data_IF_563429041943
#
_entry.id   IF_563429041943
#
_cell.length_a   1.000
_cell.length_b   1.000
_cell.length_c   1.000
_cell.angle_alpha   90.00
_cell.angle_beta   90.00
_cell.angle_gamma   90.00
#
_symmetry.space_group_name_H-M   'P 1'
#
loop_
_entity.id
_entity.type
_entity.pdbx_description
1 polymer ?
#
# COMPACT_ATOMS: atom_id res chain seq x y z
N UNK A 1 41.29 12.20 6.79
CA UNK A 1 40.08 12.08 5.52
C UNK A 1 38.98 12.67 6.38
N UNK A 2 38.69 14.03 6.03
CA UNK A 2 37.36 14.87 5.91
C UNK A 2 35.80 14.01 6.01
N UNK A 3 35.75 14.05 6.91
CA UNK A 3 33.85 14.43 6.87
C UNK A 3 33.15 14.41 5.84
N UNK A 4 32.69 13.60 5.19
CA UNK A 4 31.11 13.50 3.96
C UNK A 4 29.87 13.94 5.24
N UNK A 5 29.91 15.19 5.16
CA UNK A 5 29.01 16.07 4.95
C UNK A 5 27.54 15.15 4.29
N UNK A 6 26.75 14.12 4.76
CA UNK A 6 25.65 14.46 4.06
C UNK A 6 24.34 15.16 4.59
N UNK A 7 24.21 16.13 3.61
CA UNK A 7 23.51 16.94 3.19
C UNK A 7 22.57 16.40 3.16
N UNK A 8 21.30 16.77 3.98
CA UNK A 8 19.93 16.30 4.29
C UNK A 8 19.38 17.33 2.99
N UNK A 9 19.26 17.15 2.17
CA UNK A 9 18.38 17.14 1.04
C UNK A 9 16.90 16.98 1.60
N UNK A 10 16.29 17.41 2.52
CA UNK A 10 15.59 16.55 2.46
C UNK A 10 13.89 16.91 1.47
N UNK A 11 12.94 15.66 1.52
CA UNK A 11 12.01 15.68 0.61
C UNK A 11 11.33 17.20 0.53
N UNK A 12 11.25 17.54 -0.47
CA UNK A 12 10.31 18.91 -0.40
C UNK A 12 8.63 18.10 -0.29
N UNK A 13 8.41 18.40 0.59
CA UNK A 13 6.59 18.64 0.39
C UNK A 13 5.58 19.18 -0.81
N UNK A 14 5.65 19.01 -1.82
CA UNK A 14 4.93 19.11 -2.95
C UNK A 14 3.44 18.53 -3.31
N UNK A 15 3.27 17.32 -2.79
CA UNK A 15 2.11 16.50 -3.00
C UNK A 15 0.64 16.71 -1.87
N UNK A 16 0.23 17.63 -2.43
CA UNK A 16 -1.23 17.87 -1.62
C UNK A 16 -2.21 16.92 -1.13
N UNK A 17 -2.94 17.14 -1.10
CA UNK A 17 -4.28 16.12 -0.41
C UNK A 17 -4.45 15.58 -1.41
N UNK A 18 -5.03 16.61 -2.59
CA UNK A 18 -5.56 16.33 -3.84
C UNK A 18 -4.96 15.41 -4.34
N UNK A 19 -3.29 16.20 -5.03
CA UNK A 19 -2.58 14.97 -5.54
C UNK A 19 -1.97 13.16 -5.02
N UNK A 20 -1.62 13.62 -3.21
CA UNK A 20 -2.01 12.17 -2.95
C UNK A 20 -2.99 11.09 -3.33
N UNK A 21 -4.20 11.76 -2.72
CA UNK A 21 -5.41 10.92 -3.14
C UNK A 21 -6.08 10.18 -4.70
N UNK A 22 -5.53 11.15 -5.87
CA UNK A 22 -5.19 10.81 -7.31
C UNK A 22 -4.47 9.44 -7.77
N UNK A 23 -3.23 9.76 -6.67
CA UNK A 23 -2.48 8.63 -6.71
C UNK A 23 -2.64 7.74 -6.46
N UNK A 24 -3.11 7.42 -4.79
CA UNK A 24 -4.28 6.38 -4.67
C UNK A 24 -4.99 5.88 -5.93
N UNK A 25 -6.34 6.34 -5.93
CA UNK A 25 -6.89 6.13 -7.42
C UNK A 25 -6.34 5.55 -8.06
N UNK A 26 -5.20 5.76 -8.65
CA UNK A 26 -4.39 5.61 -10.11
C UNK A 26 -3.84 3.98 -9.83
N UNK A 27 -3.02 3.80 -8.42
CA UNK A 27 -2.55 2.63 -7.83
C UNK A 27 -3.48 1.52 -7.84
N UNK A 28 -4.94 2.04 -7.24
CA UNK A 28 -5.88 1.33 -6.68
C UNK A 28 -6.37 0.54 -8.14
N UNK A 29 -7.26 1.32 -9.47
CA UNK A 29 -8.12 1.04 -9.93
C UNK A 29 -6.89 0.33 -11.04
N UNK A 30 -5.39 0.73 -11.27
CA UNK A 30 -4.62 0.05 -11.59
C UNK A 30 -4.89 -1.54 -12.65
N UNK A 31 -4.11 -2.32 -12.91
CA UNK A 31 -4.44 -4.08 -13.84
C UNK A 31 -5.73 -4.04 -13.45
N UNK A 32 -5.86 -4.46 -11.89
CA UNK A 32 -6.37 -5.58 -11.18
C UNK A 32 -8.06 -5.67 -11.29
N UNK A 33 -8.51 -4.03 -11.84
CA UNK A 33 -9.81 -3.70 -11.12
C UNK A 33 -10.33 -4.84 -13.04
N UNK A 34 -9.95 -5.13 -13.85
CA UNK A 34 -10.10 -5.75 -15.16
C UNK A 34 -10.31 -6.88 -14.97
N UNK A 35 -9.45 -7.85 -14.20
CA UNK A 35 -9.54 -9.01 -14.29
C UNK A 35 -9.94 -9.83 -12.70
N UNK A 36 -9.98 -9.14 -11.98
CA UNK A 36 -10.17 -9.42 -10.21
C UNK A 36 -12.21 -9.72 -10.39
N UNK A 37 -12.62 -8.60 -11.00
CA UNK A 37 -14.15 -8.84 -11.14
C UNK A 37 -14.59 -10.05 -12.14
N UNK A 38 -14.00 -10.52 -13.36
CA UNK A 38 -14.30 -11.22 -14.33
C UNK A 38 -14.50 -12.77 -13.03
N UNK A 39 -12.86 -12.83 -12.60
CA UNK A 39 -12.64 -14.42 -11.52
C UNK A 39 -14.08 -14.37 -10.68
N UNK A 40 -14.41 -13.44 -9.65
CA UNK A 40 -14.93 -13.46 -8.92
C UNK A 40 -16.86 -13.74 -9.43
N UNK A 41 -16.68 -13.47 -10.54
CA UNK A 41 -18.57 -13.53 -11.33
C UNK A 41 -18.24 -14.68 -11.57
N UNK A 42 -17.39 -15.43 -11.90
CA UNK A 42 -17.30 -16.80 -12.54
C UNK A 42 -17.73 -17.73 -11.34
N UNK A 43 -17.11 -17.12 -10.09
CA UNK A 43 -17.09 -18.18 -8.86
C UNK A 43 -18.52 -18.20 -8.23
N UNK A 44 -19.28 -16.24 -7.99
CA UNK A 44 -20.40 -15.83 -7.19
C UNK A 44 -21.06 -15.28 -8.25
N UNK A 45 -20.96 -15.70 -9.41
CA UNK A 45 -22.35 -14.91 -10.34
C UNK A 45 -23.18 -13.40 -9.89
N UNK A 46 -24.03 -13.57 -9.43
CA UNK A 46 -24.48 -12.29 -9.13
C UNK A 46 -24.33 -11.56 -7.43
N UNK A 47 -24.34 -12.88 -6.83
CA UNK A 47 -24.08 -12.02 -5.51
C UNK A 47 -22.61 -11.63 -5.56
N UNK A 48 -21.60 -11.74 -6.27
CA UNK A 48 -20.06 -10.83 -6.90
C UNK A 48 -20.40 -9.56 -5.99
N UNK A 49 -21.58 -8.84 -6.38
CA UNK A 49 -21.92 -7.25 -6.07
C UNK A 49 -21.44 -7.18 -4.42
N UNK A 50 -22.11 -8.38 -3.87
CA UNK A 50 -22.41 -8.16 -2.25
C UNK A 50 -20.98 -8.65 -1.72
N UNK A 51 -20.43 -9.36 -2.03
CA UNK A 51 -18.97 -10.25 -2.14
C UNK A 51 -17.91 -8.71 -2.05
N UNK A 52 -18.12 -7.99 -3.37
CA UNK A 52 -16.93 -6.79 -3.84
C UNK A 52 -17.40 -5.74 -2.34
N UNK A 53 -18.83 -5.37 -2.06
CA UNK A 53 -19.63 -4.38 -1.10
C UNK A 53 -19.20 -4.73 0.05
N UNK A 54 -18.86 -6.23 0.77
CA UNK A 54 -17.78 -6.27 2.16
C UNK A 54 -16.87 -6.06 2.30
N UNK A 55 -15.62 -6.57 1.00
CA UNK A 55 -14.80 -6.30 0.94
C UNK A 55 -14.56 -4.66 0.85
N UNK A 56 -15.05 -3.81 0.28
CA UNK A 56 -14.89 -2.52 0.23
C UNK A 56 -15.25 -1.90 1.57
N UNK A 57 -15.75 -2.72 2.69
CA UNK A 57 -16.46 -2.16 4.45
C UNK A 57 -15.00 -2.88 4.32
N UNK A 58 -14.44 -3.81 4.47
CA UNK A 58 -12.83 -4.22 5.63
C UNK A 58 -11.74 -3.75 4.87
N UNK A 59 -11.77 -2.76 3.73
CA UNK A 59 -10.41 -2.50 3.20
C UNK A 59 -10.51 -0.80 3.60
N UNK A 60 -12.01 -0.35 4.02
CA UNK A 60 -12.10 0.63 4.49
C UNK A 60 -12.05 0.88 6.10
N UNK A 61 -12.25 -0.13 6.81
CA UNK A 61 -11.46 -0.16 8.41
C UNK A 61 -10.18 -0.38 8.11
N UNK A 62 -9.45 -1.09 7.82
CA UNK A 62 -8.19 -1.39 7.48
C UNK A 62 -7.46 0.41 6.76
N UNK A 63 -7.87 1.15 6.08
CA UNK A 63 -7.65 2.02 5.30
C UNK A 63 -7.79 3.21 6.61
N UNK A 64 -8.49 3.09 7.72
CA UNK A 64 -8.36 4.12 8.74
C UNK A 64 -7.02 3.69 9.68
N UNK A 65 -7.13 2.25 9.83
CA UNK A 65 -6.08 2.54 10.64
C UNK A 65 -4.74 2.40 10.08
N UNK A 66 -4.11 2.49 9.00
CA UNK A 66 -3.54 2.90 8.04
C UNK A 66 -3.34 4.47 8.34
N UNK A 67 -4.39 5.39 8.20
CA UNK A 67 -4.87 6.74 8.43
C UNK A 67 -3.96 6.99 9.62
N UNK A 68 -4.66 6.80 10.57
CA UNK A 68 -4.20 6.94 12.09
C UNK A 68 -2.27 6.72 12.57
N UNK A 69 -2.08 5.28 11.63
CA UNK A 69 -0.77 5.11 11.93
C UNK A 69 -0.13 6.05 10.85
N UNK A 70 -0.44 6.81 9.85
CA UNK A 70 0.46 7.60 9.25
C UNK A 70 -0.12 8.98 9.70
N UNK A 71 -0.62 9.48 10.77
CA UNK A 71 -1.31 11.14 10.97
C UNK A 71 -0.19 10.85 12.65
N UNK A 72 0.12 9.79 12.81
CA UNK A 72 1.42 9.64 14.12
C UNK A 72 2.91 9.30 13.70
N UNK A 73 2.96 8.63 12.53
CA UNK A 73 4.77 8.79 12.02
C UNK A 73 4.76 9.52 10.65
N UNK A 74 5.41 10.64 10.70
CA UNK A 74 5.95 11.36 9.54
C UNK A 74 7.06 11.11 8.92
N UNK A 75 7.89 10.10 9.01
CA UNK A 75 9.36 9.84 8.34
C UNK A 75 8.50 9.26 7.38
N UNK A 76 9.73 9.34 6.24
CA UNK A 76 9.27 8.63 4.97
C UNK A 76 9.35 7.25 4.70
N UNK A 77 8.53 6.59 4.47
CA UNK A 77 8.85 4.75 4.40
C UNK A 77 7.31 4.04 4.71
N UNK A 78 6.29 4.61 4.59
CA UNK A 78 5.13 4.07 4.41
C UNK A 78 5.31 2.58 5.59
N UNK A 79 4.84 1.26 5.31
CA UNK A 79 4.36 0.24 6.10
C UNK A 79 5.66 0.12 7.38
N UNK A 80 6.97 0.43 6.21
CA UNK A 80 8.19 -0.09 7.27
C UNK A 80 8.82 1.28 7.92
N UNK A 81 8.46 2.22 7.88
CA UNK A 81 8.23 3.40 9.04
C UNK A 81 7.42 3.35 10.30
N UNK A 82 6.49 2.37 9.76
CA UNK A 82 5.47 1.84 10.54
C UNK A 82 5.74 1.14 11.85
N UNK A 83 6.24 -0.12 11.32
CA UNK A 83 7.04 -1.12 12.14
C UNK A 83 8.06 -0.99 12.85
N UNK A 84 8.58 -0.34 11.66
CA UNK A 84 10.32 0.29 12.65
C UNK A 84 9.85 1.24 13.83
N UNK A 85 9.09 2.01 13.48
CA UNK A 85 8.34 3.22 14.65
C UNK A 85 8.25 2.45 16.11
N UNK A 86 6.94 1.41 15.96
CA UNK A 86 6.65 0.54 17.00
C UNK A 86 7.74 -0.63 17.36
N UNK A 87 8.09 -1.37 16.84
CA UNK A 87 9.11 -2.38 16.81
C UNK A 87 10.65 -2.74 16.81
N UNK A 88 10.77 -1.88 16.07
CA UNK A 88 12.52 -1.71 15.65
C UNK A 88 12.93 -2.09 14.62
N UNK A 89 13.87 -2.01 14.29
CA UNK A 89 14.76 -2.01 12.96
C UNK A 89 14.88 -3.50 12.16
N UNK A 90 14.71 -4.63 13.20
CA UNK A 90 14.67 -5.65 12.71
C UNK A 90 13.39 -6.68 12.27
N UNK A 91 12.55 -6.09 12.57
CA UNK A 91 10.85 -6.03 12.31
C UNK A 91 10.64 -4.99 11.10
N UNK A 92 11.17 -4.29 11.13
CA UNK A 92 11.04 -3.18 9.74
C UNK A 92 11.32 -3.66 8.75
N UNK A 93 12.76 -4.33 9.12
CA UNK A 93 13.45 -5.12 7.58
C UNK A 93 13.16 -6.51 7.06
N UNK A 94 12.37 -7.05 8.02
CA UNK A 94 12.10 -8.00 7.37
C UNK A 94 10.24 -7.82 6.78
N UNK A 95 9.64 -6.97 6.96
CA UNK A 95 8.53 -5.95 6.29
C UNK A 95 8.84 -5.61 5.01
N UNK A 96 9.93 -4.85 5.10
CA UNK A 96 10.39 -4.43 3.59
C UNK A 96 10.16 -5.53 2.78
N UNK A 97 10.98 -6.98 3.45
CA UNK A 97 11.35 -7.82 2.32
C UNK A 97 9.93 -9.21 2.08
N UNK A 98 9.24 -8.89 2.87
CA UNK A 98 7.69 -9.66 2.60
C UNK A 98 7.11 -8.49 1.59
N UNK A 99 6.92 -6.84 1.79
CA UNK A 99 6.50 -6.29 0.73
C UNK A 99 7.30 -6.22 -0.68
N UNK A 100 8.36 -7.10 -1.02
CA UNK A 100 8.76 -7.33 -2.17
C UNK A 100 8.40 -8.23 -2.62
N UNK A 101 8.51 -9.34 -2.13
CA UNK A 101 7.87 -10.41 -2.36
C UNK A 101 6.87 -10.43 -2.31
N UNK A 102 5.57 -9.84 -1.82
CA UNK A 102 4.14 -9.77 -2.06
C UNK A 102 3.91 -8.83 -3.47
N UNK A 103 4.98 -7.66 -3.65
CA UNK A 103 4.56 -7.17 -5.32
C UNK A 103 4.93 -8.32 -6.03
N UNK A 104 5.89 -8.77 -6.17
CA UNK A 104 6.77 -9.81 -6.94
C UNK A 104 5.29 -10.64 -7.16
N UNK A 105 5.05 -11.51 -6.17
CA UNK A 105 3.73 -12.53 -6.11
C UNK A 105 1.92 -11.36 -6.79
N UNK A 106 2.15 -10.25 -6.82
CA UNK A 106 0.70 -9.94 -7.12
C UNK A 106 0.75 -9.87 -8.68
N UNK A 107 2.40 -9.56 -8.63
CA UNK A 107 2.22 -9.30 -10.20
C UNK A 107 2.10 -10.39 -11.23
N UNK A 108 3.04 -11.65 -10.69
CA UNK A 108 2.91 -12.77 -11.26
C UNK A 108 1.54 -13.61 -11.65
N UNK A 109 0.68 -12.94 -10.16
CA UNK A 109 -0.58 -13.54 -10.45
C UNK A 109 -1.50 -12.92 -11.27
N UNK A 110 -1.31 -11.26 -11.37
CA UNK A 110 -1.67 -11.13 -12.42
C UNK A 110 -1.17 -11.48 -13.90
N UNK A 111 -0.23 -11.48 -13.91
CA UNK A 111 0.28 -12.14 -15.28
C UNK A 111 0.03 -13.71 -15.43
N UNK A 112 -0.70 -14.28 -15.07
CA UNK A 112 -1.04 -15.91 -15.16
C UNK A 112 -2.28 -15.68 -15.35
N UNK A 113 -3.24 -14.93 -14.58
CA UNK A 113 -5.14 -14.92 -14.87
C UNK A 113 -5.05 -14.53 -15.91
#
# INVERSE_FOLDING_TARGET
MPDASFTNEGLKRKIGAWGLSANLVNIVVGAGIFVLPAIVAEGLGPASILAYLLCGVLLFLIMLCFAEAGSKVTSSGGAYAYIEAAFGKYPGFITSVLFLLSCMTADAAVANA
#
